data_IF_927228977686
#
_entry.id   IF_927228977686
#
_cell.length_a   1.000
_cell.length_b   1.000
_cell.length_c   1.000
_cell.angle_alpha   90.00
_cell.angle_beta   90.00
_cell.angle_gamma   90.00
#
_symmetry.space_group_name_H-M   'P 1'
#
loop_
_entity.id
_entity.type
_entity.pdbx_description
1 polymer ?
#
# COMPACT_ATOMS: atom_id res chain seq x y z
N UNK A 1 -29.18 16.23 -4.80
CA UNK A 1 -29.03 14.39 -4.33
C UNK A 1 -29.04 14.76 -2.89
N UNK A 2 -29.66 14.80 -1.90
CA UNK A 2 -29.26 14.23 -0.95
C UNK A 2 -28.89 13.17 -0.11
N UNK A 3 -28.23 13.45 1.29
CA UNK A 3 -27.38 12.20 1.64
C UNK A 3 -28.25 10.59 1.80
N UNK A 4 -29.68 10.76 2.04
CA UNK A 4 -30.48 9.78 1.75
C UNK A 4 -30.73 8.97 0.27
N UNK A 5 -30.72 9.90 -1.18
CA UNK A 5 -30.62 9.32 -1.89
C UNK A 5 -29.25 8.84 -2.66
N UNK A 6 -28.30 9.37 -2.17
CA UNK A 6 -26.96 8.84 -2.26
C UNK A 6 -27.17 7.41 -1.88
N UNK A 7 -27.07 7.16 -0.54
CA UNK A 7 -26.93 6.01 0.15
C UNK A 7 -27.79 4.67 -0.61
N UNK A 8 -28.85 5.38 -0.91
CA UNK A 8 -30.20 4.29 -1.44
C UNK A 8 -29.31 3.97 -3.17
N UNK A 9 -28.63 4.84 -3.67
CA UNK A 9 -27.94 4.62 -5.28
C UNK A 9 -26.98 3.58 -4.57
N UNK A 10 -26.07 3.93 -3.54
CA UNK A 10 -24.95 3.21 -3.48
C UNK A 10 -25.16 1.36 -3.30
N UNK A 11 -26.48 1.46 -2.48
CA UNK A 11 -26.87 0.18 -1.76
C UNK A 11 -27.22 -0.59 -2.87
N UNK A 12 -27.82 -0.20 -3.72
CA UNK A 12 -28.44 -0.55 -5.32
C UNK A 12 -27.70 -1.29 -5.99
N UNK A 13 -26.28 0.11 -6.63
CA UNK A 13 -25.28 -0.13 -6.99
C UNK A 13 -24.44 -1.30 -6.69
N UNK A 14 -24.01 -1.52 -5.39
CA UNK A 14 -23.57 -2.72 -4.19
C UNK A 14 -23.89 -4.21 -4.98
N UNK A 15 -25.69 -4.08 -5.04
CA UNK A 15 -26.27 -5.26 -4.82
C UNK A 15 -26.15 -5.93 -6.46
N UNK A 16 -25.63 -4.61 -7.35
CA UNK A 16 -25.89 -4.83 -8.73
C UNK A 16 -24.31 -5.62 -8.96
N UNK A 17 -23.48 -4.48 -8.83
CA UNK A 17 -22.07 -5.01 -9.15
C UNK A 17 -20.75 -4.82 -7.68
N UNK A 18 -21.14 -5.51 -6.89
CA UNK A 18 -20.30 -5.66 -5.39
C UNK A 18 -18.50 -5.51 -6.41
N UNK A 19 -18.38 -6.20 -7.23
CA UNK A 19 -16.56 -6.44 -7.65
C UNK A 19 -16.31 -5.45 -8.02
N UNK A 20 -16.91 -4.11 -8.89
CA UNK A 20 -16.65 -3.40 -9.47
C UNK A 20 -16.43 -2.07 -8.12
N UNK A 21 -17.10 -1.84 -7.47
CA UNK A 21 -17.31 -1.27 -6.63
C UNK A 21 -15.84 -1.42 -5.70
N UNK A 22 -15.74 -2.96 -5.39
CA UNK A 22 -14.78 -3.10 -4.59
C UNK A 22 -13.25 -2.34 -5.15
N UNK A 23 -13.39 -2.36 -6.59
CA UNK A 23 -12.03 -2.66 -7.69
C UNK A 23 -12.09 -0.69 -7.24
N UNK A 24 -13.03 0.15 -7.70
CA UNK A 24 -13.37 1.31 -7.79
C UNK A 24 -12.78 2.08 -6.18
N UNK A 25 -13.59 1.57 -4.97
CA UNK A 25 -13.12 1.71 -4.01
C UNK A 25 -11.22 1.92 -3.74
N UNK A 26 -10.95 0.73 -4.36
CA UNK A 26 -9.65 0.46 -3.93
C UNK A 26 -8.78 1.44 -4.98
N UNK A 27 -9.80 1.76 -5.88
CA UNK A 27 -8.70 2.45 -6.66
C UNK A 27 -8.88 4.25 -6.26
N UNK A 28 -9.51 3.92 -6.21
CA UNK A 28 -9.53 5.46 -5.57
C UNK A 28 -8.89 5.74 -4.08
N UNK A 29 -8.78 4.79 -3.06
CA UNK A 29 -7.93 5.06 -2.13
C UNK A 29 -6.49 4.93 -2.66
N UNK A 30 -5.95 3.88 -3.32
CA UNK A 30 -4.73 4.03 -4.27
C UNK A 30 -4.28 5.39 -4.64
N UNK A 31 -5.61 6.21 -5.41
CA UNK A 31 -5.01 7.48 -6.23
C UNK A 31 -5.31 8.46 -5.12
N UNK A 32 -5.61 8.86 -3.66
CA UNK A 32 -6.08 9.50 -2.92
C UNK A 32 -4.88 10.25 -2.67
N UNK A 33 -3.58 9.10 -1.81
CA UNK A 33 -2.46 9.31 -1.53
C UNK A 33 -1.23 9.88 -2.75
N UNK A 34 -1.70 10.24 -4.01
CA UNK A 34 -0.90 10.30 -5.46
C UNK A 34 -1.43 11.79 -5.84
N UNK A 35 -2.83 11.74 -4.96
CA UNK A 35 -3.23 13.73 -5.32
C UNK A 35 -2.23 14.34 -5.21
N UNK A 36 -1.39 15.59 -6.29
CA UNK A 36 -0.39 16.38 -5.66
C UNK A 36 -1.10 17.25 -4.37
N UNK A 37 -2.59 17.78 -4.69
CA UNK A 37 -3.08 18.59 -3.64
C UNK A 37 -2.97 17.71 -2.24
N UNK A 38 -3.21 16.14 -2.02
CA UNK A 38 -2.93 16.08 -0.62
C UNK A 38 -1.25 15.58 -0.45
N UNK A 39 -0.96 15.15 -0.79
CA UNK A 39 0.87 15.33 -0.62
C UNK A 39 1.31 16.51 -0.38
N UNK A 40 0.85 17.81 -1.08
CA UNK A 40 1.01 19.25 -0.59
C UNK A 40 0.37 19.46 1.14
N UNK A 41 -0.64 19.17 1.53
CA UNK A 41 -0.66 18.94 2.81
C UNK A 41 -0.21 18.42 3.64
N UNK A 42 -0.25 17.24 3.37
CA UNK A 42 0.87 16.09 4.25
C UNK A 42 2.41 16.95 4.25
N UNK A 43 2.92 17.68 3.27
CA UNK A 43 3.87 18.34 3.45
C UNK A 43 4.76 16.96 2.51
N UNK A 44 4.57 16.42 1.68
CA UNK A 44 4.74 15.22 0.94
C UNK A 44 5.12 15.39 0.04
N UNK A 45 6.52 15.46 -0.72
CA UNK A 45 7.26 15.64 -2.39
C UNK A 45 6.73 14.95 -3.33
N UNK A 46 6.02 14.95 -3.95
CA UNK A 46 5.38 14.38 -4.94
C UNK A 46 5.98 14.07 -5.96
N UNK A 47 7.12 13.45 -5.38
CA UNK A 47 8.36 13.17 -6.97
C UNK A 47 8.44 12.03 -7.06
N UNK A 48 8.91 11.47 -8.58
CA UNK A 48 8.99 9.93 -8.78
C UNK A 48 10.25 9.70 -8.21
N UNK A 49 10.21 7.97 -7.53
CA UNK A 49 10.79 7.10 -6.71
C UNK A 49 12.22 7.04 -7.22
N UNK A 50 12.29 7.16 -8.82
CA UNK A 50 13.68 7.24 -9.66
C UNK A 50 13.85 8.63 -10.22
N UNK A 51 15.06 9.28 -10.35
CA UNK A 51 16.19 7.99 -9.85
C UNK A 51 16.92 8.77 -8.18
N UNK A 52 16.02 9.09 -7.94
CA UNK A 52 16.70 10.30 -6.40
C UNK A 52 15.75 9.46 -5.43
N UNK A 53 15.18 8.11 -4.83
CA UNK A 53 14.74 8.03 -4.33
C UNK A 53 14.51 7.93 -2.96
N UNK A 54 13.59 7.91 -1.63
CA UNK A 54 13.92 8.09 -0.53
C UNK A 54 14.86 7.60 0.24
N UNK A 55 15.56 7.88 1.06
CA UNK A 55 16.99 7.49 1.71
C UNK A 55 16.54 6.63 2.41
N UNK A 56 16.57 5.27 2.75
CA UNK A 56 16.25 4.32 3.57
C UNK A 56 17.56 4.17 4.61
N UNK A 57 17.25 4.52 5.85
CA UNK A 57 17.56 4.61 6.97
C UNK A 57 18.23 2.97 6.73
N UNK A 58 19.79 3.03 7.31
CA UNK A 58 20.13 1.65 6.98
C UNK A 58 19.95 1.05 8.45
N UNK A 59 19.28 -0.13 8.39
CA UNK A 59 18.94 -1.25 9.23
C UNK A 59 19.98 -1.08 10.21
N UNK A 60 19.74 -1.31 11.66
CA UNK A 60 20.77 -1.93 12.43
C UNK A 60 20.21 -3.90 12.19
N UNK A 61 21.52 -3.73 11.42
CA UNK A 61 21.89 -5.39 11.07
C UNK A 61 21.83 -6.23 11.84
N UNK A 62 22.67 -5.58 13.20
CA UNK A 62 22.72 -6.42 14.05
C UNK A 62 21.76 -7.11 14.56
N UNK A 63 20.40 -6.64 14.45
CA UNK A 63 19.21 -7.86 14.83
C UNK A 63 19.43 -8.92 13.90
N UNK A 64 20.52 -8.88 12.67
CA UNK A 64 20.34 -10.22 12.10
C UNK A 64 21.37 -11.38 12.28
N UNK A 65 22.15 -11.26 13.31
CA UNK A 65 22.93 -11.72 14.27
C UNK A 65 22.52 -13.14 14.52
N UNK A 66 21.43 -13.31 14.78
CA UNK A 66 20.44 -14.63 14.97
C UNK A 66 20.85 -15.65 13.80
N UNK A 67 20.02 -14.75 12.70
CA UNK A 67 19.78 -15.55 11.47
C UNK A 67 21.32 -16.07 11.06
N UNK A 68 21.64 -14.70 11.05
CA UNK A 68 23.15 -15.04 9.78
C UNK A 68 23.94 -16.58 10.95
N UNK A 69 23.40 -16.54 12.36
CA UNK A 69 24.12 -17.50 12.98
C UNK A 69 23.49 -19.30 12.55
N UNK A 70 22.14 -19.15 12.49
CA UNK A 70 20.90 -20.53 12.02
C UNK A 70 21.73 -20.92 10.61
N UNK A 71 22.42 -19.37 9.24
CA UNK A 71 22.85 -20.47 8.08
C UNK A 71 23.69 -21.14 8.49
N UNK A 72 24.32 -22.08 9.20
CA UNK A 72 25.59 -23.20 8.99
C UNK A 72 24.65 -24.57 9.78
N UNK A 73 23.75 -24.35 9.85
CA UNK A 73 23.25 -25.98 10.30
C UNK A 73 22.10 -26.89 9.61
N UNK A 74 21.88 -26.33 8.28
CA UNK A 74 21.70 -26.82 7.28
C UNK A 74 22.27 -27.45 6.00
N UNK A 75 23.28 -28.19 5.90
CA UNK A 75 23.14 -29.40 4.90
C UNK A 75 22.76 -30.81 4.95
N UNK A 76 21.32 -30.77 4.81
CA UNK A 76 20.25 -31.81 4.95
C UNK A 76 19.67 -32.08 3.23
N UNK A 77 20.37 -32.25 2.46
CA UNK A 77 19.62 -32.41 1.29
C UNK A 77 21.20 -33.09 0.66
N UNK A 78 21.52 -34.04 0.71
CA UNK A 78 22.55 -35.32 0.28
C UNK A 78 21.23 -36.51 0.75
N UNK A 79 20.83 -36.83 -0.25
CA UNK A 79 20.30 -37.81 -0.91
C UNK A 79 19.24 -38.11 -2.07
#
# INVERSE_FOLDING_TARGET
>A
MNEAELFSFLSELKRANDSLLNDLTLLVYECYYQHQSVLEILNINGRAPFPQGHEVVKGDYELLGPVKKMKKSTNRFNN
#
